data_IF_074816564818
#
_entry.id   IF_074816564818
#
_cell.length_a   1.000
_cell.length_b   1.000
_cell.length_c   1.000
_cell.angle_alpha   90.00
_cell.angle_beta   90.00
_cell.angle_gamma   90.00
#
_symmetry.space_group_name_H-M   'P 1'
#
loop_
_entity.id
_entity.type
_entity.pdbx_description
1 polymer ?
#
# COMPACT_ATOMS: atom_id res chain seq x y z
N UNK A 1 53.23 -43.37 7.72
CA UNK A 1 51.66 -42.22 7.54
C UNK A 1 51.97 -41.13 7.46
N UNK A 2 51.03 -41.33 5.57
CA UNK A 2 51.08 -40.20 5.20
C UNK A 2 50.09 -38.94 5.98
N UNK A 3 50.59 -37.80 5.69
CA UNK A 3 49.58 -36.91 6.66
C UNK A 3 48.82 -36.70 5.64
N UNK A 4 47.76 -36.56 5.96
CA UNK A 4 46.31 -35.39 5.70
C UNK A 4 46.41 -34.61 5.97
N UNK A 5 47.02 -33.48 4.60
CA UNK A 5 46.84 -31.79 5.02
C UNK A 5 44.90 -31.51 4.26
N UNK A 6 44.88 -31.44 5.79
CA UNK A 6 43.24 -31.23 5.13
C UNK A 6 43.22 -29.60 4.87
N UNK A 7 42.64 -29.86 3.78
CA UNK A 7 42.49 -28.42 3.76
C UNK A 7 41.69 -27.79 3.96
N UNK A 8 41.76 -26.44 4.71
CA UNK A 8 40.67 -25.84 5.17
C UNK A 8 39.81 -24.90 4.40
N UNK A 9 39.95 -24.53 2.95
CA UNK A 9 39.14 -24.72 2.20
C UNK A 9 38.16 -25.71 1.70
N UNK A 10 38.35 -26.67 2.11
CA UNK A 10 37.28 -27.76 1.77
C UNK A 10 36.33 -28.09 2.57
N UNK A 11 36.60 -27.52 3.84
CA UNK A 11 36.00 -27.85 4.90
C UNK A 11 34.72 -26.42 5.12
N UNK A 12 35.47 -24.95 4.13
CA UNK A 12 34.41 -23.93 4.00
C UNK A 12 33.42 -24.05 3.24
N UNK A 13 34.00 -24.78 1.90
CA UNK A 13 32.91 -25.49 0.74
C UNK A 13 31.96 -26.67 1.66
N UNK A 14 31.97 -27.21 2.11
CA UNK A 14 31.05 -28.08 3.26
C UNK A 14 30.39 -27.32 4.12
N UNK A 15 30.63 -26.48 4.92
CA UNK A 15 29.74 -25.15 5.53
C UNK A 15 28.68 -24.07 4.67
N UNK A 16 29.28 -23.97 3.56
CA UNK A 16 28.50 -23.13 2.66
C UNK A 16 27.14 -24.08 1.40
N UNK A 17 26.98 -25.13 1.96
CA UNK A 17 26.32 -25.78 1.66
C UNK A 17 25.16 -26.45 2.53
N UNK A 18 24.80 -25.61 3.88
CA UNK A 18 24.00 -26.01 4.68
C UNK A 18 23.00 -24.10 4.61
N UNK A 19 22.66 -23.78 3.49
CA UNK A 19 22.31 -22.74 3.54
C UNK A 19 20.76 -23.33 3.10
N UNK A 20 20.29 -23.53 4.27
CA UNK A 20 18.45 -23.43 4.60
C UNK A 20 18.03 -22.41 4.00
N UNK A 21 17.22 -22.67 2.68
CA UNK A 21 16.27 -21.78 2.14
C UNK A 21 15.38 -21.63 3.47
N UNK A 22 15.18 -20.43 4.02
CA UNK A 22 13.53 -20.96 5.00
C UNK A 22 12.12 -20.43 3.98
N UNK A 23 11.55 -21.42 4.02
CA UNK A 23 10.32 -21.77 3.09
C UNK A 23 9.38 -21.12 3.91
N UNK A 24 8.44 -19.81 3.50
CA UNK A 24 7.73 -19.27 4.01
C UNK A 24 6.45 -20.54 3.59
N UNK A 25 5.53 -21.44 4.54
CA UNK A 25 4.31 -22.10 4.55
C UNK A 25 3.10 -21.28 3.78
N UNK A 26 1.91 -21.09 3.42
CA UNK A 26 1.17 -19.97 3.40
C UNK A 26 0.33 -20.54 2.63
N UNK A 27 -1.27 -20.46 2.61
CA UNK A 27 -2.35 -20.65 1.92
C UNK A 27 -2.50 -19.67 1.20
N UNK A 28 -2.95 -19.58 0.04
CA UNK A 28 -3.91 -18.67 -0.83
C UNK A 28 -5.30 -19.50 -1.56
N UNK A 29 -6.36 -18.55 -1.90
CA UNK A 29 -7.75 -18.66 -2.43
C UNK A 29 -8.48 -17.33 -2.90
N UNK A 30 -9.45 -17.66 -3.55
CA UNK A 30 -9.99 -16.38 -3.85
C UNK A 30 -11.27 -16.51 -3.50
N UNK A 31 -11.64 -15.44 -3.20
CA UNK A 31 -13.28 -15.26 -2.72
C UNK A 31 -14.45 -15.25 -4.05
N UNK A 32 -15.47 -15.31 -3.92
CA UNK A 32 -16.05 -15.33 -4.91
C UNK A 32 -16.24 -13.98 -5.80
N UNK A 33 -16.53 -12.73 -4.86
CA UNK A 33 -16.45 -11.28 -5.43
C UNK A 33 -14.69 -10.98 -6.36
N UNK A 34 -13.96 -12.02 -6.17
CA UNK A 34 -12.70 -12.08 -6.87
C UNK A 34 -11.63 -11.33 -5.82
N UNK A 35 -11.62 -11.46 -4.21
CA UNK A 35 -10.41 -10.93 -3.18
C UNK A 35 -9.90 -12.23 -3.44
N UNK A 36 -8.30 -11.94 -3.86
CA UNK A 36 -7.30 -12.56 -3.27
C UNK A 36 -7.05 -12.74 -2.01
N UNK A 37 -6.78 -13.95 -1.24
CA UNK A 37 -6.67 -13.95 0.16
C UNK A 37 -5.50 -14.96 0.51
N UNK A 38 -4.55 -14.31 1.02
CA UNK A 38 -3.24 -14.47 1.53
C UNK A 38 -3.45 -14.81 3.18
N UNK A 39 -3.03 -16.55 3.62
CA UNK A 39 -2.57 -16.32 5.01
C UNK A 39 -1.25 -17.40 5.26
N UNK A 40 -0.55 -16.50 6.12
CA UNK A 40 0.38 -17.33 6.47
C UNK A 40 0.47 -17.52 8.21
N UNK A 41 0.36 -18.22 8.73
CA UNK A 41 0.48 -18.83 10.46
C UNK A 41 2.08 -18.97 11.11
N UNK A 42 1.87 -18.38 11.64
CA UNK A 42 3.47 -18.15 12.50
C UNK A 42 2.77 -17.64 13.74
N UNK A 43 2.83 -19.38 14.95
CA UNK A 43 2.70 -18.56 16.02
C UNK A 43 4.09 -18.43 17.14
N UNK A 44 4.70 -18.27 16.75
CA UNK A 44 5.71 -17.59 17.42
C UNK A 44 5.79 -16.87 18.57
N UNK A 45 4.79 -15.91 18.30
CA UNK A 45 4.55 -14.67 18.91
C UNK A 45 3.12 -14.66 18.69
N UNK A 46 2.13 -13.72 19.82
CA UNK A 46 1.15 -13.79 19.97
C UNK A 46 0.67 -12.25 19.36
N UNK A 47 1.01 -12.11 18.00
CA UNK A 47 0.67 -10.88 17.37
C UNK A 47 0.52 -11.66 15.46
N UNK A 48 -0.43 -10.79 15.00
CA UNK A 48 -0.97 -11.13 14.00
C UNK A 48 -1.34 -9.55 13.11
N UNK A 49 -0.78 -9.75 11.82
CA UNK A 49 -0.78 -8.53 10.57
C UNK A 49 -1.96 -8.78 9.54
N UNK A 50 -2.61 -7.83 9.91
CA UNK A 50 -3.77 -7.89 8.44
C UNK A 50 -3.54 -6.71 7.71
N UNK A 51 -3.64 -7.13 6.77
CA UNK A 51 -2.83 -6.08 5.32
C UNK A 51 -3.83 -5.71 3.77
N UNK A 52 -4.38 -5.17 3.63
CA UNK A 52 -4.77 -5.28 1.94
C UNK A 52 -4.36 -4.14 1.56
N UNK A 53 -3.72 -4.81 0.16
CA UNK A 53 -2.92 -4.03 -0.92
C UNK A 53 -4.06 -3.99 -2.28
N UNK A 54 -4.42 -2.16 -2.41
CA UNK A 54 -5.21 -2.43 -3.64
C UNK A 54 -4.48 -2.12 -5.18
N UNK A 55 -4.77 -2.81 -5.99
CA UNK A 55 -3.37 -2.43 -7.11
C UNK A 55 -4.00 -1.15 -7.65
N UNK A 56 -3.76 -0.07 -7.03
CA UNK A 56 -3.78 1.11 -7.43
C UNK A 56 -2.99 2.22 -7.13
N UNK A 57 -2.30 2.73 -8.07
CA UNK A 57 -1.18 3.94 -7.61
C UNK A 57 -0.68 5.08 -8.60
N UNK A 58 -0.23 5.62 -8.53
CA UNK A 58 0.19 7.72 -9.41
C UNK A 58 -0.18 6.84 -10.79
N UNK A 59 0.15 5.69 -11.28
CA UNK A 59 0.35 5.49 -12.43
C UNK A 59 -1.03 5.23 -12.89
N UNK A 60 -2.15 4.56 -12.17
CA UNK A 60 -3.52 4.30 -12.32
C UNK A 60 -4.29 6.00 -12.69
N UNK A 61 -3.93 7.17 -12.11
CA UNK A 61 -4.49 8.26 -12.16
C UNK A 61 -4.59 9.05 -13.67
N UNK A 62 -5.31 10.16 -13.62
CA UNK A 62 -5.74 11.12 -14.68
C UNK A 62 -5.02 12.21 -15.05
N UNK A 63 -3.76 12.22 -15.90
CA UNK A 63 -2.93 12.97 -15.72
C UNK A 63 -2.79 14.28 -14.92
N UNK A 64 -3.77 14.75 -15.40
CA UNK A 64 -5.02 16.00 -15.20
C UNK A 64 -5.41 16.22 -13.91
N UNK A 65 -5.23 14.91 -13.21
CA UNK A 65 -5.81 14.83 -11.88
C UNK A 65 -5.04 13.49 -10.90
N UNK A 66 -3.67 14.02 -10.97
CA UNK A 66 -2.75 13.49 -10.19
C UNK A 66 -2.44 13.80 -8.22
N UNK A 67 -2.11 12.34 -7.91
CA UNK A 67 -2.73 12.64 -6.05
C UNK A 67 -4.06 11.75 -5.80
N UNK A 68 -4.41 11.54 -6.32
CA UNK A 68 -5.70 10.81 -5.68
C UNK A 68 -5.40 8.96 -5.10
N UNK A 69 -3.92 8.98 -5.20
CA UNK A 69 -4.38 7.55 -4.50
C UNK A 69 -3.63 7.76 -3.54
N UNK A 70 -2.44 8.45 -3.52
CA UNK A 70 -2.17 8.89 -2.18
C UNK A 70 -3.11 10.06 -1.14
N UNK A 71 -4.02 10.34 -1.75
CA UNK A 71 -4.99 11.04 -1.18
C UNK A 71 -5.90 10.05 -0.52
N UNK A 72 -6.26 9.28 -1.14
CA UNK A 72 -7.37 8.03 -1.21
C UNK A 72 -6.33 7.25 0.45
N UNK A 73 -5.24 7.02 0.55
CA UNK A 73 -4.35 6.40 1.77
C UNK A 73 -4.70 7.01 2.72
N UNK A 74 -5.37 8.68 2.75
CA UNK A 74 -5.23 9.53 4.18
C UNK A 74 -7.02 9.12 4.55
N UNK A 75 -7.38 9.44 3.25
CA UNK A 75 -9.06 9.47 3.18
C UNK A 75 -9.77 7.90 3.76
N UNK A 76 -9.27 6.86 3.43
CA UNK A 76 -9.62 6.01 4.23
C UNK A 76 -9.65 5.23 5.45
N UNK A 77 -8.81 6.62 6.32
CA UNK A 77 -8.79 6.26 7.71
C UNK A 77 -9.78 7.44 8.15
N UNK A 78 -10.94 8.34 7.88
CA UNK A 78 -11.66 9.29 8.18
C UNK A 78 -12.49 8.59 9.11
N UNK A 79 -13.35 7.16 8.88
CA UNK A 79 -14.47 6.53 9.04
C UNK A 79 -14.82 5.64 8.14
N UNK A 80 -15.86 5.00 8.71
CA UNK A 80 -16.66 4.00 8.04
C UNK A 80 -18.29 4.19 8.61
N UNK A 81 -19.08 3.66 7.71
CA UNK A 81 -20.83 3.61 8.38
C UNK A 81 -20.67 3.12 9.72
N UNK A 82 -19.78 2.54 10.16
CA UNK A 82 -19.87 1.65 11.83
C UNK A 82 -18.84 2.57 12.42
N UNK A 83 -18.03 2.80 11.97
CA UNK A 83 -16.71 3.19 12.61
C UNK A 83 -16.54 4.89 12.25
N UNK A 84 -16.70 5.76 13.50
CA UNK A 84 -17.15 7.35 13.39
C UNK A 84 -15.77 7.84 12.99
N UNK A 85 -16.12 9.03 12.95
CA UNK A 85 -14.51 10.17 12.02
C UNK A 85 -13.75 10.25 13.08
N UNK A 86 -12.56 9.84 12.34
CA UNK A 86 -11.39 10.06 13.49
C UNK A 86 -11.23 9.09 14.77
N UNK A 87 -11.98 7.66 14.96
CA UNK A 87 -11.73 7.14 15.34
C UNK A 87 -10.88 6.04 15.34
N UNK A 88 -10.51 6.01 14.01
CA UNK A 88 -9.81 4.72 13.54
C UNK A 88 -8.57 4.17 14.10
N UNK A 89 -7.42 5.32 14.34
CA UNK A 89 -6.51 5.29 14.76
C UNK A 89 -7.04 4.96 16.62
N UNK A 90 -7.57 5.44 17.59
CA UNK A 90 -8.00 5.74 18.56
C UNK A 90 -8.51 3.67 19.14
N UNK A 91 -9.67 2.80 18.39
CA UNK A 91 -9.73 1.69 18.27
C UNK A 91 -8.79 0.83 18.34
N UNK A 92 -7.73 1.15 17.45
CA UNK A 92 -6.23 0.60 17.01
C UNK A 92 -5.41 0.37 18.14
N UNK A 93 -5.34 1.48 18.67
CA UNK A 93 -4.41 2.15 19.99
C UNK A 93 -4.90 1.35 20.77
N UNK A 94 -6.16 1.96 20.71
CA UNK A 94 -6.77 1.31 22.31
C UNK A 94 -7.14 -0.62 22.63
N UNK A 95 -6.68 -1.13 21.17
CA UNK A 95 -6.82 -2.34 20.78
C UNK A 95 -5.29 -3.04 21.12
N UNK A 96 -4.22 -2.29 21.68
CA UNK A 96 -3.13 -2.60 21.63
C UNK A 96 -2.65 -3.26 20.32
N UNK A 97 -2.88 -2.14 19.19
CA UNK A 97 -2.11 -2.51 18.05
C UNK A 97 -1.83 -0.96 17.50
N UNK A 98 -1.22 -1.49 16.57
CA UNK A 98 -0.58 -0.26 15.25
C UNK A 98 -1.34 -0.64 13.97
N UNK A 99 -1.13 0.64 13.09
CA UNK A 99 -1.36 0.65 11.84
C UNK A 99 -0.78 2.19 11.56
N UNK A 100 -0.31 1.64 9.61
CA UNK A 100 0.34 2.55 8.94
C UNK A 100 -0.45 2.08 7.64
N UNK A 101 -0.32 3.15 6.75
CA UNK A 101 -0.27 3.04 4.74
C UNK A 101 0.89 2.95 4.31
N UNK A 102 0.78 3.20 3.19
CA UNK A 102 1.69 3.60 1.95
C UNK A 102 1.27 3.59 0.35
N UNK A 103 1.85 4.57 -0.16
CA UNK A 103 1.18 4.41 -2.11
C UNK A 103 2.37 4.69 -2.65
N UNK A 104 2.56 3.59 -3.70
CA UNK A 104 3.35 3.80 -4.52
C UNK A 104 2.77 3.93 -5.78
N UNK A 105 4.01 4.08 -6.99
CA UNK A 105 3.16 4.31 -8.50
C UNK A 105 2.62 3.01 -8.54
N UNK A 106 2.40 1.93 -8.16
CA UNK A 106 1.80 0.80 -8.22
C UNK A 106 0.55 0.21 -7.71
N UNK A 107 0.64 0.49 -6.34
CA UNK A 107 -0.29 0.10 -5.33
C UNK A 107 -0.44 0.95 -4.26
N UNK A 108 -1.55 1.09 -3.29
CA UNK A 108 -1.64 1.25 -1.79
C UNK A 108 -1.71 0.30 -1.49
N UNK A 109 -1.13 0.44 -0.11
CA UNK A 109 -1.11 -0.46 1.04
C UNK A 109 -1.68 0.10 2.14
N UNK A 110 -2.38 -0.83 3.12
CA UNK A 110 -2.60 -0.40 4.31
C UNK A 110 -2.48 -1.73 5.43
N UNK A 111 -2.01 -1.58 6.21
CA UNK A 111 -2.04 -2.50 7.68
C UNK A 111 -1.46 -2.82 8.76
N UNK A 112 -2.43 -3.44 9.45
CA UNK A 112 -2.78 -3.17 11.32
C UNK A 112 -1.97 -4.45 11.73
N UNK A 113 -1.24 -4.27 13.09
CA UNK A 113 -0.58 -4.91 13.55
C UNK A 113 -1.71 -5.28 15.31
N UNK A 114 -1.61 -6.31 15.11
CA UNK A 114 -2.73 -6.41 16.87
C UNK A 114 -2.55 -7.32 17.51
N UNK A 115 -2.41 -7.48 18.80
CA UNK A 115 -2.69 -9.16 19.53
C UNK A 115 -3.20 -9.81 18.96
N UNK A 116 -2.98 -10.99 18.88
CA UNK A 116 -4.01 -12.33 17.90
C UNK A 116 -5.30 -12.45 18.56
N UNK A 117 -5.54 -11.80 19.75
CA UNK A 117 -7.43 -12.47 20.37
C UNK A 117 -7.74 -11.47 19.68
N UNK A 118 -7.24 -9.83 19.20
CA UNK A 118 -7.96 -9.04 18.49
C UNK A 118 -7.73 -9.18 16.80
N UNK A 119 -7.96 -10.51 16.48
CA UNK A 119 -7.73 -10.54 14.76
C UNK A 119 -8.75 -10.22 14.10
N UNK A 120 -10.39 -10.84 14.87
CA UNK A 120 -11.20 -10.18 14.43
C UNK A 120 -11.36 -9.06 14.26
N UNK A 121 -11.25 -8.54 15.16
CA UNK A 121 -11.32 -6.72 14.91
C UNK A 121 -10.53 -6.32 13.61
N UNK A 122 -9.51 -7.11 13.60
CA UNK A 122 -8.40 -6.28 12.54
C UNK A 122 -9.46 -6.58 11.35
N UNK A 123 -9.92 -7.98 11.02
CA UNK A 123 -10.25 -8.24 9.79
C UNK A 123 -11.57 -7.41 9.08
N UNK A 124 -12.67 -7.23 10.78
CA UNK A 124 -13.83 -6.23 10.23
C UNK A 124 -13.18 -5.04 9.88
N UNK A 125 -12.25 -4.44 10.55
CA UNK A 125 -11.88 -3.06 10.34
C UNK A 125 -11.70 -2.97 8.93
N UNK A 126 -11.06 -3.83 8.54
CA UNK A 126 -10.65 -3.81 7.04
C UNK A 126 -11.67 -4.16 6.07
N UNK A 127 -12.39 -5.07 6.21
CA UNK A 127 -13.87 -5.05 5.70
C UNK A 127 -14.43 -3.62 5.91
N UNK A 128 -14.61 -2.76 6.36
CA UNK A 128 -15.30 -1.83 6.83
C UNK A 128 -14.71 -0.89 5.79
N UNK A 129 -13.33 -0.71 5.84
CA UNK A 129 -12.47 0.22 5.30
C UNK A 129 -12.83 0.08 3.62
N UNK A 130 -12.96 -1.14 2.90
CA UNK A 130 -13.45 -1.89 1.60
C UNK A 130 -14.98 -1.40 1.40
N UNK A 131 -16.05 -2.17 2.21
CA UNK A 131 -17.25 -1.98 1.57
C UNK A 131 -18.03 -0.30 2.32
N UNK A 132 -17.75 0.38 3.75
CA UNK A 132 -18.23 1.42 3.96
C UNK A 132 -17.52 2.55 4.85
N UNK A 133 -16.76 2.94 3.45
CA UNK A 133 -15.89 3.98 3.44
C UNK A 133 -17.01 5.44 3.65
N UNK A 134 -16.65 6.40 4.55
CA UNK A 134 -17.28 7.55 4.21
C UNK A 134 -16.51 8.84 3.44
N UNK A 135 -16.60 9.21 2.35
CA UNK A 135 -16.45 9.87 1.64
C UNK A 135 -16.83 10.93 1.46
N UNK A 136 -17.12 12.26 1.85
CA UNK A 136 -18.12 13.04 2.06
C UNK A 136 -17.04 14.24 1.97
N UNK A 137 -17.95 15.66 1.81
CA UNK A 137 -17.28 17.07 1.47
C UNK A 137 -15.93 17.03 2.78
N UNK A 138 -16.67 16.96 4.01
CA UNK A 138 -15.66 17.10 5.17
C UNK A 138 -14.14 16.54 5.14
N UNK A 139 -14.65 15.26 5.01
CA UNK A 139 -13.42 15.01 4.89
C UNK A 139 -12.37 15.17 3.68
N UNK A 140 -12.80 15.16 2.71
CA UNK A 140 -12.23 15.81 1.48
C UNK A 140 -11.35 16.81 1.39
N UNK A 141 -12.13 17.79 2.45
CA UNK A 141 -11.64 19.57 2.85
C UNK A 141 -10.93 19.14 3.91
N UNK A 142 -11.09 18.58 4.74
CA UNK A 142 -9.36 18.13 5.47
C UNK A 142 -8.67 17.86 5.37
N UNK A 143 -8.70 16.15 4.45
CA UNK A 143 -7.70 15.70 3.81
C UNK A 143 -6.73 16.69 3.03
N UNK A 144 -6.87 17.50 2.26
CA UNK A 144 -6.88 18.22 1.17
C UNK A 144 -5.38 19.14 1.86
N UNK A 145 -6.20 19.72 3.28
CA UNK A 145 -5.20 20.07 3.74
C UNK A 145 -3.83 19.70 4.53
N UNK A 146 -4.12 18.57 5.11
CA UNK A 146 -3.44 17.25 5.32
C UNK A 146 -2.11 16.94 4.27
N UNK A 147 -2.82 16.92 2.96
CA UNK A 147 -1.66 16.14 2.24
C UNK A 147 -0.62 17.43 1.27
N UNK A 148 -1.47 19.20 1.68
CA UNK A 148 -1.02 19.87 1.18
C UNK A 148 0.81 20.40 2.02
N UNK A 149 -0.02 20.01 3.66
CA UNK A 149 1.15 20.24 4.54
C UNK A 149 2.17 19.28 4.45
N UNK A 150 1.68 18.09 4.11
CA UNK A 150 2.88 17.10 3.56
C UNK A 150 3.91 17.57 2.92
N UNK A 151 2.93 17.75 1.47
CA UNK A 151 3.81 18.21 0.10
C UNK A 151 4.83 19.43 0.42
N UNK A 152 3.93 20.21 1.68
CA UNK A 152 5.42 21.06 1.82
C UNK A 152 6.79 20.80 2.45
N UNK A 153 6.43 19.92 3.37
CA UNK A 153 7.03 19.84 4.13
C UNK A 153 8.33 18.67 3.75
N UNK A 154 7.82 17.58 3.21
CA UNK A 154 8.35 16.39 2.46
C UNK A 154 9.29 16.76 1.34
N UNK A 155 8.22 17.62 0.40
CA UNK A 155 9.11 17.78 -0.81
C UNK A 155 9.39 19.24 -0.98
N UNK A 156 8.59 20.01 -0.55
CA UNK A 156 8.90 21.75 -1.07
C UNK A 156 9.79 22.41 -0.25
N UNK A 157 9.68 22.46 1.01
CA UNK A 157 11.00 22.65 1.70
C UNK A 157 12.10 22.13 2.61
N UNK A 158 11.56 20.65 2.25
CA UNK A 158 12.89 19.78 2.48
C UNK A 158 14.24 19.93 1.18
N UNK A 159 15.24 19.65 2.08
CA UNK A 159 16.69 19.83 1.27
C UNK A 159 16.40 18.27 0.11
N UNK A 160 16.54 18.77 -1.31
CA UNK A 160 16.89 17.41 -2.41
C UNK A 160 15.34 17.16 -1.77
N UNK A 161 13.96 16.95 -1.44
CA UNK A 161 12.73 17.06 -1.42
C UNK A 161 11.95 16.72 -2.95
N UNK A 162 12.67 17.67 -3.78
CA UNK A 162 12.15 17.30 -5.56
C UNK A 162 13.00 16.40 -6.26
N UNK A 163 14.10 15.76 -5.53
CA UNK A 163 14.79 14.71 -6.38
C UNK A 163 14.43 13.44 -7.23
N UNK A 164 13.55 13.06 -6.59
CA UNK A 164 12.51 12.35 -7.11
C UNK A 164 11.61 12.60 -7.92
N UNK A 165 11.17 13.48 -8.03
CA UNK A 165 10.20 14.42 -9.42
C UNK A 165 10.95 14.87 -10.39
N UNK A 166 11.91 15.45 -10.33
CA UNK A 166 13.20 15.40 -11.51
C UNK A 166 13.44 14.44 -12.20
N UNK A 167 13.72 13.41 -11.16
CA UNK A 167 14.31 12.01 -11.89
C UNK A 167 13.28 11.73 -12.83
N UNK A 168 12.13 11.29 -12.16
CA UNK A 168 10.92 10.98 -12.67
C UNK A 168 10.70 11.27 -14.08
N UNK A 169 10.61 13.31 -14.24
CA UNK A 169 10.22 13.87 -14.91
C UNK A 169 11.53 13.54 -16.11
N UNK A 170 11.94 13.27 -16.13
CA UNK A 170 13.53 13.42 -17.45
C UNK A 170 13.60 12.02 -17.82
N UNK A 171 13.35 10.74 -16.53
CA UNK A 171 13.63 9.76 -16.67
C UNK A 171 12.04 9.07 -17.86
N UNK A 172 11.43 9.17 -17.38
CA UNK A 172 9.79 8.81 -18.17
C UNK A 172 9.39 10.27 -19.28
N UNK A 173 9.07 9.77 -20.79
CA UNK A 173 8.61 10.53 -21.33
C UNK A 173 7.05 10.34 -21.47
N UNK A 174 6.86 8.97 -21.83
CA UNK A 174 4.87 8.91 -21.87
C UNK A 174 4.20 8.07 -21.15
N UNK A 175 5.22 6.95 -19.87
CA UNK A 175 4.86 6.08 -19.05
C UNK A 175 4.10 7.10 -17.83
N UNK A 176 3.07 6.84 -17.20
CA UNK A 176 2.40 6.97 -16.19
C UNK A 176 3.52 7.39 -14.97
N UNK A 177 4.31 6.43 -14.96
CA UNK A 177 5.82 6.82 -13.92
C UNK A 177 6.30 7.90 -14.04
N UNK A 178 6.05 8.70 -14.35
CA UNK A 178 5.92 10.34 -14.66
C UNK A 178 5.94 11.63 -13.73
N UNK A 179 4.93 10.34 -13.52
CA UNK A 179 4.14 11.25 -11.82
C UNK A 179 4.71 10.89 -10.77
N UNK A 180 4.54 11.73 -9.73
CA UNK A 180 4.65 11.36 -8.44
C UNK A 180 3.37 11.05 -7.59
N UNK A 181 3.66 10.13 -6.78
CA UNK A 181 2.35 9.76 -5.57
C UNK A 181 1.77 11.02 -5.10
N UNK A 182 2.52 12.02 -4.95
CA UNK A 182 2.03 12.99 -3.70
C UNK A 182 1.33 14.23 -5.10
N UNK A 183 1.41 13.46 -6.07
CA UNK A 183 0.58 14.48 -6.94
C UNK A 183 0.91 16.31 -7.11
N UNK A 184 -0.11 16.88 -8.16
CA UNK A 184 -0.26 18.16 -8.05
C UNK A 184 -1.11 18.85 -7.18
N UNK A 185 -0.57 20.14 -6.83
CA UNK A 185 -1.78 20.54 -5.35
C UNK A 185 -2.71 21.37 -5.87
N UNK A 186 -2.38 21.58 -7.69
CA UNK A 186 -3.31 22.38 -8.25
C UNK A 186 -4.84 21.50 -8.77
N UNK A 187 -4.43 20.28 -8.59
CA UNK A 187 -4.84 18.95 -9.03
C UNK A 187 -5.99 18.59 -7.70
N UNK A 188 -5.09 18.98 -6.88
CA UNK A 188 -6.05 18.25 -5.76
C UNK A 188 -7.17 19.28 -5.22
N UNK A 189 -6.47 21.17 -5.30
CA UNK A 189 -7.60 21.66 -5.28
C UNK A 189 -8.45 22.14 -6.18
N UNK A 190 -8.72 21.92 -7.27
CA UNK A 190 -9.58 21.84 -8.23
C UNK A 190 -10.33 20.12 -8.48
N UNK A 191 -10.30 19.51 -7.27
CA UNK A 191 -10.82 17.79 -7.11
C UNK A 191 -12.15 18.13 -6.72
N UNK A 192 -13.16 17.73 -7.41
CA UNK A 192 -14.19 17.39 -6.98
C UNK A 192 -14.98 15.93 -6.34
N UNK A 193 -15.97 16.24 -5.33
CA UNK A 193 -16.52 14.59 -4.47
C UNK A 193 -16.81 13.78 -5.68
N UNK A 194 -17.35 13.94 -6.74
CA UNK A 194 -17.71 12.89 -7.45
C UNK A 194 -16.67 12.07 -8.34
N UNK A 195 -15.69 12.78 -8.51
CA UNK A 195 -14.22 12.35 -8.70
C UNK A 195 -13.80 11.39 -7.89
N UNK A 196 -13.33 11.76 -6.51
CA UNK A 196 -13.36 11.09 -5.66
C UNK A 196 -14.13 9.60 -5.19
N UNK A 197 -15.23 10.02 -5.28
CA UNK A 197 -15.91 8.82 -5.62
C UNK A 197 -16.27 8.08 -6.45
N UNK A 198 -15.88 8.43 -8.02
CA UNK A 198 -15.82 7.36 -9.28
C UNK A 198 -14.22 6.88 -8.71
N UNK A 199 -13.42 7.45 -8.45
CA UNK A 199 -12.10 7.16 -8.26
C UNK A 199 -11.88 5.64 -7.49
N UNK A 200 -12.97 5.88 -5.70
CA UNK A 200 -12.95 5.00 -4.99
C UNK A 200 -13.46 3.68 -5.75
N UNK A 201 -14.87 4.22 -6.26
CA UNK A 201 -15.41 2.86 -6.73
C UNK A 201 -14.75 1.93 -7.93
N UNK A 202 -14.06 2.62 -8.57
CA UNK A 202 -13.46 2.03 -9.57
C UNK A 202 -12.14 1.12 -9.20
N UNK A 203 -11.21 1.38 -7.92
CA UNK A 203 -9.68 1.11 -7.85
C UNK A 203 -10.39 0.36 -6.38
N UNK A 204 -11.10 0.88 -5.64
CA UNK A 204 -11.60 0.17 -4.24
C UNK A 204 -12.46 -0.69 -4.16
N UNK A 205 -11.77 -1.56 -4.69
CA UNK A 205 -13.07 -3.02 -4.66
C UNK A 205 -12.08 -4.55 -4.60
N UNK A 206 -12.99 -5.44 -4.34
CA UNK A 206 -12.46 -6.64 -4.16
C UNK A 206 -11.11 -7.65 -4.95
N UNK A 207 -11.79 -7.46 -6.11
CA UNK A 207 -11.18 -8.16 -7.19
C UNK A 207 -10.20 -7.15 -7.96
N UNK A 208 -9.76 -6.00 -6.95
CA UNK A 208 -8.12 -5.30 -7.55
C UNK A 208 -7.59 -5.20 -6.17
N UNK A 209 -8.20 -6.38 -5.11
CA UNK A 209 -6.91 -6.52 -3.86
C UNK A 209 -6.63 -7.38 -3.42
N UNK A 210 -5.47 -7.89 -3.21
CA UNK A 210 -5.45 -9.02 -2.25
C UNK A 210 -5.17 -8.42 -0.84
N UNK A 211 -5.93 -9.44 0.48
CA UNK A 211 -5.95 -9.71 1.72
C UNK A 211 -4.96 -10.37 2.34
N UNK A 212 -3.82 -10.30 2.62
CA UNK A 212 -2.93 -10.75 3.50
C UNK A 212 -3.01 -11.04 5.17
N UNK A 213 -3.26 -11.67 5.74
CA UNK A 213 -3.33 -11.84 7.27
C UNK A 213 -1.69 -13.30 7.75
N UNK A 214 -1.34 -12.69 8.13
CA UNK A 214 -0.12 -13.10 8.89
C UNK A 214 0.53 -13.03 10.47
N UNK A 215 0.35 -14.25 10.80
CA UNK A 215 0.96 -14.40 12.30
C UNK A 215 0.40 -15.36 13.09
N UNK A 216 -0.05 -14.92 14.59
CA UNK A 216 -0.71 -15.91 15.14
C UNK A 216 -2.03 -16.03 14.97
N UNK A 217 -2.34 -17.32 14.39
CA UNK A 217 -3.82 -17.15 13.71
C UNK A 217 -4.20 -18.82 13.78
N UNK A 218 -5.65 -19.26 13.97
CA UNK A 218 -6.62 -20.23 13.62
C UNK A 218 -6.69 -20.62 12.42
N UNK A 219 -5.96 -20.63 11.41
CA UNK A 219 -6.43 -21.37 9.69
C UNK A 219 -8.17 -20.72 9.82
N UNK A 220 -8.58 -22.22 9.86
CA UNK A 220 -10.01 -22.36 9.89
C UNK A 220 -11.03 -21.19 10.32
N UNK A 221 -10.65 -20.89 11.39
CA UNK A 221 -11.20 -19.60 12.19
C UNK A 221 -11.30 -18.15 11.38
N UNK A 222 -10.14 -18.01 10.79
CA UNK A 222 -9.62 -16.72 9.91
C UNK A 222 -10.29 -16.62 8.63
N UNK A 223 -10.28 -17.68 8.17
CA UNK A 223 -11.05 -18.13 6.44
C UNK A 223 -12.77 -17.93 7.07
N UNK A 224 -13.54 -18.55 8.19
CA UNK A 224 -14.74 -18.05 8.29
C UNK A 224 -14.66 -16.51 8.68
N UNK A 225 -13.99 -15.98 9.10
CA UNK A 225 -14.03 -14.21 9.50
C UNK A 225 -13.68 -13.63 8.16
N UNK A 226 -12.77 -14.00 7.00
CA UNK A 226 -12.86 -13.28 6.11
C UNK A 226 -14.37 -13.84 4.77
N UNK A 227 -14.68 -14.57 5.32
CA UNK A 227 -15.73 -15.56 4.32
C UNK A 227 -16.96 -14.36 4.79
N UNK A 228 -17.03 -14.28 6.12
CA UNK A 228 -18.10 -13.70 6.95
C UNK A 228 -18.77 -11.74 6.39
N UNK A 229 -17.21 -11.00 6.53
CA UNK A 229 -16.65 -10.03 7.03
C UNK A 229 -16.56 -9.75 5.19
N UNK A 230 -15.98 -10.25 4.05
CA UNK A 230 -15.12 -10.26 2.83
C UNK A 230 -16.25 -10.47 2.04
N UNK A 231 -16.88 -11.03 2.08
CA UNK A 231 -17.80 -12.60 1.02
C UNK A 231 -18.79 -11.78 0.51
N UNK A 232 -19.74 -11.03 0.89
CA UNK A 232 -20.70 -10.47 0.75
C UNK A 232 -20.59 -8.64 -0.07
N UNK A 233 -18.98 -8.63 0.17
CA UNK A 233 -18.45 -7.33 -0.70
C UNK A 233 -18.68 -7.05 -2.68
N UNK A 234 -19.55 -6.35 -2.73
CA UNK A 234 -20.03 -6.45 -4.03
C UNK A 234 -18.34 -6.87 -4.98
N UNK A 235 -18.53 -7.09 -6.00
CA UNK A 235 -17.42 -7.06 -7.16
C UNK A 235 -17.20 -6.32 -8.05
N UNK A 236 -16.22 -5.40 -8.15
CA UNK A 236 -16.12 -3.94 -8.72
C UNK A 236 -15.85 -4.42 -10.74
N UNK A 237 -16.27 -3.68 -11.08
CA UNK A 237 -15.79 -3.94 -13.05
C UNK A 237 -14.18 -4.21 -12.70
N UNK A 238 -13.85 -5.23 -14.24
CA UNK A 238 -12.86 -4.98 -14.24
C UNK A 238 -12.06 -4.03 -15.28
N UNK A 239 -10.45 -3.67 -14.46
CA UNK A 239 -9.85 -2.94 -14.62
C UNK A 239 -8.77 -3.03 -15.59
N UNK A 240 -9.35 -2.72 -16.56
CA UNK A 240 -8.12 -2.36 -18.20
C UNK A 240 -7.31 -1.81 -18.14
N UNK A 241 -5.85 -1.77 -18.17
CA UNK A 241 -5.17 -1.35 -17.89
C UNK A 241 -3.90 -1.06 -19.51
N UNK A 242 -3.86 -0.04 -20.03
CA UNK A 242 -3.11 0.17 -21.20
C UNK A 242 -2.41 1.14 -21.30
N UNK A 243 -1.06 0.84 -20.44
CA UNK A 243 -0.21 2.10 -20.26
C UNK A 243 0.61 2.06 -21.83
N UNK A 244 1.33 3.35 -21.99
CA UNK A 244 2.08 3.54 -23.53
C UNK A 244 3.63 2.88 -23.12
N UNK A 245 3.88 2.15 -23.79
CA UNK A 245 5.37 1.40 -23.48
C UNK A 245 6.22 3.03 -23.60
N UNK A 246 7.34 3.22 -22.86
CA UNK A 246 8.23 3.89 -22.65
C UNK A 246 8.98 4.18 -23.66
N UNK A 247 9.74 5.05 -24.44
CA UNK A 247 10.70 4.95 -25.62
C UNK A 247 12.13 4.08 -24.84
N UNK A 248 12.57 3.71 -25.32
CA UNK A 248 14.21 2.96 -24.72
C UNK A 248 15.12 4.25 -25.07
N UNK A 249 16.11 3.99 -23.67
CA UNK A 249 16.99 4.93 -23.29
C UNK A 249 18.49 4.55 -24.28
N UNK A 250 18.94 5.48 -25.02
CA UNK A 250 19.78 4.56 -25.66
C UNK A 250 20.93 5.84 -25.91
N UNK A 251 20.79 7.05 -24.37
CA UNK A 251 22.28 7.98 -24.22
C UNK A 251 21.75 8.13 -22.93
N UNK A 252 22.91 8.84 -22.39
CA UNK A 252 22.85 9.47 -21.27
C UNK A 252 21.98 10.78 -20.67
N UNK A 253 20.94 10.73 -20.44
CA UNK A 253 20.27 11.42 -19.80
C UNK A 253 20.94 12.93 -18.75
N UNK A 254 21.32 13.48 -18.88
CA UNK A 254 21.63 14.43 -17.91
C UNK A 254 21.02 16.00 -18.11
N UNK A 255 20.55 16.75 -16.43
CA UNK A 255 19.80 17.26 -16.39
C UNK A 255 20.01 18.28 -14.73
N UNK A 256 19.78 18.92 -14.47
CA UNK A 256 20.62 19.70 -13.50
C UNK A 256 19.20 20.17 -13.16
N UNK A 257 19.23 20.41 -11.36
CA UNK A 257 17.61 20.67 -10.37
C UNK A 257 18.82 21.83 -9.58
N UNK A 258 17.70 22.90 -9.47
CA UNK A 258 17.88 23.59 -8.57
C UNK A 258 17.20 24.10 -7.12
N UNK A 259 17.66 23.20 -6.17
CA UNK A 259 17.09 23.51 -4.76
C UNK A 259 17.59 24.84 -4.29
N UNK A 260 16.57 25.27 -3.75
CA UNK A 260 16.38 26.53 -2.70
C UNK A 260 17.00 26.25 -1.31
N UNK A 261 16.63 24.63 -1.02
CA UNK A 261 16.91 25.04 0.28
C UNK A 261 17.74 24.47 0.89
N UNK A 262 18.87 23.86 0.02
CA UNK A 262 20.59 23.73 0.41
C UNK A 262 21.02 24.99 0.85
N UNK A 263 21.10 25.09 1.85
CA UNK A 263 22.48 25.95 2.09
C UNK A 263 24.09 25.40 2.01
N UNK A 264 24.63 25.96 1.02
CA UNK A 264 26.19 25.59 0.79
C UNK A 264 26.89 26.70 1.63
#
# INVERSE_FOLDING_TARGET
>A
MKNLNSNPYLLLLLLASFSFSQRVDFEEYDLKNGLHVILHRDNSVPIVTTSVLYHVGSKDEDPERTGFAHFFEHLLFEGTKNIEKGKWFSIVTGSGGSNNAYTTDDFTYYYENFPSNNLELAIWMESERMLHPVIDKIGVDTQNEVVKEEKRMRYDNSPYGKWNEEVKFNLFKVHPYKQTTIGKMEHLDSARLDEFLAFNKKYYVPNNAVLTIAGDLDIVQTKKWVKDYFGEIPRGKEIKRNFPREPLINQTIKAEAFDPNIQI
#
